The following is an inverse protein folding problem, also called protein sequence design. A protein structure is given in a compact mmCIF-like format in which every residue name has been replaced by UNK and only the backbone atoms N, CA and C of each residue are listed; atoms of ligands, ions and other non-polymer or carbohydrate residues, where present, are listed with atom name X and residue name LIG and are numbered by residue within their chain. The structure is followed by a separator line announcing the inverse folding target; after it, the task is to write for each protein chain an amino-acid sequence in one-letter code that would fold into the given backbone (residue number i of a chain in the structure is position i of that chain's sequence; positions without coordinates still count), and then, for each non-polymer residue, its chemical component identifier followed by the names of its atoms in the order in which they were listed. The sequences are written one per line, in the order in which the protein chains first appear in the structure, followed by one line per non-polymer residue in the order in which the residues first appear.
data_IF_938035416841
#
_entry.id   IF_938035416841
#
_cell.length_a   1.000
_cell.length_b   1.000
_cell.length_c   1.000
_cell.angle_alpha   90.00
_cell.angle_beta   90.00
_cell.angle_gamma   90.00
#
_symmetry.space_group_name_H-M   'P 1'
#
loop_
_entity.id
_entity.type
_entity.pdbx_description
1 polymer ?
#
# COMPACT_ATOMS: atom_id res chain seq x y z
N UNK A 1 -7.91 16.24 4.92
CA UNK A 1 -7.64 17.17 5.68
C UNK A 1 -6.88 17.66 5.97
N UNK A 2 -6.58 18.90 5.65
CA UNK A 2 -5.95 20.34 5.70
C UNK A 2 -5.43 20.50 7.12
N UNK A 3 -4.08 19.69 7.55
CA UNK A 3 -3.89 20.56 8.98
C UNK A 3 -3.42 21.83 8.92
N UNK A 4 -3.96 22.44 10.03
CA UNK A 4 -3.96 23.95 9.82
C UNK A 4 -2.71 24.45 10.70
N UNK A 5 -3.00 23.61 11.85
CA UNK A 5 -2.48 23.27 13.13
C UNK A 5 -2.13 22.13 13.70
N UNK A 6 -0.91 21.80 14.15
CA UNK A 6 0.28 20.72 14.59
C UNK A 6 0.12 21.15 15.70
N UNK A 7 -0.08 20.27 17.21
CA UNK A 7 0.79 20.82 17.91
C UNK A 7 1.48 19.08 18.91
N UNK A 8 2.72 19.44 19.09
CA UNK A 8 3.36 18.14 19.32
C UNK A 8 4.48 18.64 20.71
N UNK A 9 4.66 17.69 21.95
CA UNK A 9 5.32 17.73 23.07
C UNK A 9 6.52 17.05 22.69
N UNK A 10 7.97 18.20 22.73
CA UNK A 10 9.11 17.74 22.36
C UNK A 10 9.79 17.53 23.55
N UNK A 11 10.55 16.96 24.22
CA UNK A 11 11.31 17.20 25.06
C UNK A 11 11.35 17.18 26.76
N UNK A 12 9.79 16.72 26.45
CA UNK A 12 9.39 16.07 28.06
C UNK A 12 8.14 17.53 28.56
N UNK A 13 8.40 18.69 28.30
CA UNK A 13 7.75 19.77 28.59
C UNK A 13 7.71 21.05 27.62
N UNK A 14 8.35 21.21 26.36
CA UNK A 14 8.07 22.29 25.23
C UNK A 14 7.22 21.61 24.82
N UNK A 15 5.89 22.65 24.37
CA UNK A 15 4.57 22.11 23.29
C UNK A 15 4.94 23.10 22.03
N UNK A 16 5.36 22.56 21.16
CA UNK A 16 5.43 22.54 19.48
C UNK A 16 4.32 22.67 18.86
N UNK A 17 3.66 24.22 18.25
CA UNK A 17 2.64 24.61 17.31
C UNK A 17 3.33 24.68 15.95
N UNK A 18 3.13 23.89 14.77
CA UNK A 18 3.09 24.15 13.13
C UNK A 18 1.77 24.70 12.63
N UNK A 19 2.16 25.77 12.34
CA UNK A 19 0.55 26.42 11.78
C UNK A 19 1.19 26.20 10.50
N UNK A 20 0.63 25.24 9.54
CA UNK A 20 0.73 24.82 7.98
C UNK A 20 0.36 25.68 7.15
N UNK A 21 -0.57 26.50 7.32
CA UNK A 21 -0.94 27.68 6.22
C UNK A 21 0.12 28.78 6.53
N UNK A 22 0.07 29.28 7.64
CA UNK A 22 1.33 30.57 8.14
C UNK A 22 2.65 30.11 7.44
N UNK A 23 3.04 28.59 7.63
CA UNK A 23 4.43 28.19 7.49
C UNK A 23 4.86 28.90 9.37
N UNK A 24 4.72 28.90 10.39
CA UNK A 24 5.12 29.14 11.30
C UNK A 24 4.94 28.30 12.62
N UNK A 25 6.39 28.06 13.28
CA UNK A 25 6.32 27.13 14.42
C UNK A 25 6.46 28.16 15.32
N UNK A 26 5.41 27.79 16.61
CA UNK A 26 5.36 28.55 17.65
C UNK A 26 6.09 27.48 18.69
N UNK A 27 6.53 27.96 20.22
CA UNK A 27 6.99 27.51 21.26
C UNK A 27 5.94 28.06 22.02
N UNK A 28 5.63 27.48 22.52
CA UNK A 28 4.33 27.80 23.85
C UNK A 28 5.01 28.07 24.98
N UNK A 29 5.73 27.49 25.48
CA UNK A 29 6.57 27.61 26.85
C UNK A 29 7.22 28.56 26.65
N UNK A 30 8.22 29.39 25.37
CA UNK A 30 9.37 30.41 25.20
C UNK A 30 8.17 31.12 24.41
N UNK A 31 7.64 32.32 24.67
CA UNK A 31 7.74 33.08 23.96
C UNK A 31 8.24 34.30 23.27
N UNK A 32 9.62 34.28 23.52
CA UNK A 32 10.54 34.77 22.94
C UNK A 32 11.17 34.33 21.45
N UNK A 33 10.22 34.91 20.45
CA UNK A 33 10.61 34.29 18.74
C UNK A 33 11.51 35.97 18.41
N UNK A 34 11.76 36.57 19.01
CA UNK A 34 12.31 37.95 18.15
C UNK A 34 13.95 37.28 17.60
N UNK A 35 14.65 36.31 18.12
CA UNK A 35 15.67 35.97 17.48
C UNK A 35 15.50 34.43 15.87
N UNK A 36 14.23 35.08 15.31
CA UNK A 36 14.31 33.91 14.28
C UNK A 36 14.26 34.80 12.95
N UNK A 37 15.18 34.45 12.14
CA UNK A 37 15.58 34.83 10.91
C UNK A 37 14.86 34.02 10.00
N UNK A 38 13.98 34.95 8.75
CA UNK A 38 13.24 34.18 7.65
C UNK A 38 14.49 33.82 6.94
N UNK A 39 14.05 32.77 5.97
CA UNK A 39 14.43 32.55 4.15
C UNK A 39 16.07 32.94 4.08
N UNK A 40 16.38 32.42 5.54
CA UNK A 40 18.28 32.33 4.95
C UNK A 40 18.33 31.00 4.60
N UNK A 41 19.91 31.17 3.92
CA UNK A 41 20.44 29.70 3.90
C UNK A 41 21.43 29.22 4.52
N UNK A 42 21.78 28.07 5.31
CA UNK A 42 22.42 27.53 5.92
C UNK A 42 23.46 26.17 5.80
N UNK A 43 24.37 26.45 5.79
CA UNK A 43 25.25 25.03 5.30
C UNK A 43 25.27 24.24 6.80
N UNK A 44 25.06 22.48 6.60
CA UNK A 44 24.83 22.27 7.63
C UNK A 44 25.91 20.84 7.52
N UNK A 45 26.66 20.66 6.74
CA UNK A 45 28.04 19.76 6.43
C UNK A 45 28.98 20.26 5.34
N UNK A 46 30.04 20.24 5.35
CA UNK A 46 30.96 20.41 4.53
C UNK A 46 31.22 19.92 3.29
N UNK A 47 30.25 18.31 3.42
CA UNK A 47 30.09 17.85 1.39
C UNK A 47 28.57 18.42 0.87
N UNK A 48 27.91 19.78 1.48
CA UNK A 48 27.21 20.69 1.07
C UNK A 48 25.90 20.35 1.14
N UNK A 49 25.26 19.54 2.04
CA UNK A 49 23.87 19.52 2.62
C UNK A 49 23.04 21.06 3.52
N UNK A 50 22.30 21.63 3.02
CA UNK A 50 21.72 23.14 3.42
C UNK A 50 20.44 22.47 3.76
N UNK A 51 20.33 23.66 4.67
CA UNK A 51 18.82 24.56 4.90
C UNK A 51 18.83 25.38 4.42
N UNK A 52 17.32 26.09 3.99
CA UNK A 52 16.88 27.25 3.06
C UNK A 52 15.45 27.27 3.66
N UNK A 53 15.43 28.12 4.74
CA UNK A 53 14.39 28.44 5.37
C UNK A 53 14.69 29.17 6.75
N UNK A 54 13.55 29.18 8.13
CA UNK A 54 13.56 29.90 8.91
C UNK A 54 14.92 29.21 9.97
N UNK A 55 15.45 30.00 10.47
CA UNK A 55 17.03 30.00 11.33
C UNK A 55 16.87 30.51 12.79
N UNK A 56 17.11 30.14 13.82
CA UNK A 56 17.48 30.72 15.13
C UNK A 56 18.76 30.62 15.88
N UNK A 57 19.38 31.16 15.88
CA UNK A 57 20.77 30.68 16.42
C UNK A 57 22.05 30.18 15.66
N UNK A 58 21.42 30.23 14.49
CA UNK A 58 22.66 29.37 13.36
C UNK A 58 22.26 27.71 13.13
N UNK A 59 20.63 27.93 13.92
CA UNK A 59 20.24 26.70 13.64
C UNK A 59 19.04 26.34 12.70
N UNK A 60 18.27 25.62 12.14
CA UNK A 60 16.93 25.21 11.71
C UNK A 60 16.11 25.70 12.74
N UNK A 61 14.92 26.70 12.55
CA UNK A 61 14.43 26.77 13.54
C UNK A 61 12.99 27.18 12.76
N UNK A 62 11.78 26.46 12.42
CA UNK A 62 10.64 26.56 11.09
C UNK A 62 10.73 26.21 10.40
N UNK A 63 9.91 26.58 9.34
CA UNK A 63 9.83 26.22 7.63
C UNK A 63 10.65 26.23 6.89
N UNK A 64 11.13 25.24 6.26
CA UNK A 64 12.19 25.27 5.01
C UNK A 64 12.38 24.26 4.28
N UNK A 65 13.26 24.07 3.43
CA UNK A 65 13.59 22.94 2.11
C UNK A 65 15.13 22.53 3.15
N UNK A 66 15.32 21.29 3.20
CA UNK A 66 16.55 20.66 3.40
C UNK A 66 16.66 19.88 2.14
N UNK A 67 18.18 20.35 1.64
CA UNK A 67 18.95 20.03 0.38
C UNK A 67 19.93 19.24 0.92
N UNK A 68 20.39 18.39 0.07
CA UNK A 68 21.37 16.97 0.01
C UNK A 68 22.87 17.68 -0.73
N UNK A 69 24.10 16.96 -0.49
CA UNK A 69 25.07 17.50 -1.16
C UNK A 69 25.11 17.83 -2.93
N UNK A 70 23.72 16.98 -3.30
CA UNK A 70 23.76 16.97 -4.68
C UNK A 70 22.56 18.13 -5.10
N UNK A 71 22.37 18.92 -4.32
CA UNK A 71 21.04 19.38 -4.53
C UNK A 71 19.89 19.24 -4.73
N UNK A 72 19.52 17.82 -4.03
CA UNK A 72 18.22 17.17 -4.39
C UNK A 72 17.63 17.74 -2.59
N UNK A 73 16.19 17.82 -2.96
CA UNK A 73 15.13 18.00 -1.73
C UNK A 73 14.74 16.60 -1.18
N UNK A 74 15.62 16.83 0.23
CA UNK A 74 15.01 15.48 1.33
C UNK A 74 13.92 15.65 1.71
N UNK A 75 14.10 16.89 2.30
CA UNK A 75 12.42 17.52 3.45
C UNK A 75 12.43 18.66 2.97
N UNK A 76 10.94 18.73 3.01
CA UNK A 76 10.00 20.37 3.19
C UNK A 76 9.42 20.29 4.31
N UNK A 77 9.36 20.93 5.28
CA UNK A 77 8.53 21.12 6.27
C UNK A 77 8.82 22.11 7.98
N UNK A 78 8.39 21.54 8.47
CA UNK A 78 9.07 22.39 9.96
C UNK A 78 10.16 21.45 10.76
N UNK A 79 10.93 22.65 10.70
CA UNK A 79 12.28 22.04 11.82
C UNK A 79 12.41 22.34 12.63
N UNK A 80 13.28 21.67 13.83
CA UNK A 80 14.20 22.44 14.99
C UNK A 80 15.38 22.01 14.91
N UNK A 81 16.06 22.27 14.86
CA UNK A 81 17.73 22.06 15.01
C UNK A 81 17.68 20.40 13.66
N UNK A 82 18.24 19.62 14.07
CA UNK A 82 18.56 18.66 13.43
C UNK A 82 16.98 17.25 13.38
N UNK A 83 15.61 18.32 13.76
CA UNK A 83 15.02 17.05 14.09
C UNK A 83 13.67 17.56 13.14
N UNK A 84 12.91 17.04 12.34
CA UNK A 84 11.84 17.35 11.51
C UNK A 84 10.97 17.13 12.80
N UNK A 85 10.00 17.91 12.53
CA UNK A 85 8.95 18.27 13.37
C UNK A 85 7.41 18.58 13.40
N UNK A 86 6.31 18.56 13.42
CA UNK A 86 4.71 18.99 13.07
C UNK A 86 3.83 18.47 12.11
N UNK A 87 5.21 18.93 11.18
CA UNK A 87 4.36 18.64 9.77
C UNK A 87 5.51 19.04 8.40
N UNK A 88 5.61 17.76 7.57
CA UNK A 88 6.96 17.52 6.21
C UNK A 88 5.89 17.12 5.33
N UNK A 89 7.23 17.18 4.50
CA UNK A 89 7.08 16.35 3.01
C UNK A 89 8.59 15.14 3.08
N UNK A 90 8.24 14.08 3.14
CA UNK A 90 10.27 13.28 2.40
C UNK A 90 9.87 13.02 1.26
N UNK A 91 11.02 12.93 0.55
CA UNK A 91 10.74 12.60 -0.51
C UNK A 91 11.83 11.16 -1.12
N UNK A 92 11.76 10.25 -2.12
CA UNK A 92 12.36 9.43 -2.62
C UNK A 92 13.40 10.30 -3.29
N UNK A 93 15.07 10.48 -3.38
CA UNK A 93 16.12 11.09 -3.58
C UNK A 93 16.24 11.42 -5.05
N UNK A 94 16.05 9.86 -5.58
CA UNK A 94 16.35 9.21 -6.84
C UNK A 94 15.72 10.10 -7.95
N UNK A 95 14.29 9.78 -7.55
CA UNK A 95 13.37 10.85 -8.66
C UNK A 95 12.57 11.77 -7.66
N UNK A 96 12.82 12.74 -6.66
CA UNK A 96 12.11 13.97 -6.59
C UNK A 96 10.92 13.83 -6.48
N UNK A 97 10.39 12.79 -6.17
CA UNK A 97 8.76 12.80 -5.75
C UNK A 97 8.95 12.30 -4.23
N UNK A 98 7.58 13.13 -4.36
CA UNK A 98 7.10 12.99 -2.32
C UNK A 98 6.34 11.27 -2.25
N UNK A 99 7.73 10.67 -1.25
CA UNK A 99 7.57 9.63 -0.30
C UNK A 99 6.45 9.91 0.94
N UNK A 100 6.19 11.07 1.67
CA UNK A 100 5.61 11.08 3.00
C UNK A 100 4.95 12.62 2.80
N UNK A 101 4.04 13.00 3.25
CA UNK A 101 3.48 13.99 3.53
C UNK A 101 2.56 13.56 5.02
N UNK A 102 2.73 14.80 6.16
CA UNK A 102 2.11 14.38 7.38
C UNK A 102 2.55 15.11 8.38
N UNK A 103 2.13 14.71 9.50
CA UNK A 103 2.39 14.84 11.31
C UNK A 103 3.94 13.97 10.93
N UNK A 104 4.49 14.75 11.70
CA UNK A 104 6.20 14.21 12.36
C UNK A 104 6.01 14.65 13.77
N UNK A 105 6.57 13.75 14.62
CA UNK A 105 7.21 13.79 15.72
C UNK A 105 8.62 13.33 16.48
N UNK A 106 9.14 14.02 16.68
CA UNK A 106 10.99 13.56 17.13
C UNK A 106 11.54 12.48 15.81
N UNK A 107 10.92 13.57 14.32
CA UNK A 107 12.03 12.87 13.06
C UNK A 107 10.88 11.62 12.42
N UNK A 108 10.15 11.18 13.23
CA UNK A 108 9.15 9.86 13.10
C UNK A 108 7.92 10.46 12.47
N UNK A 109 7.58 9.69 11.94
CA UNK A 109 5.93 9.82 10.89
C UNK A 109 4.79 9.40 12.26
N UNK A 110 3.93 10.65 12.37
CA UNK A 110 3.46 10.85 13.64
C UNK A 110 1.79 11.51 13.44
N UNK A 111 0.89 10.79 14.25
CA UNK A 111 -0.32 11.75 13.25
C UNK A 111 -0.46 11.05 12.06
N UNK A 112 -2.00 12.10 11.31
CA UNK A 112 -2.44 11.90 10.28
C UNK A 112 -1.27 12.49 9.24
N UNK A 113 -0.96 11.60 8.02
CA UNK A 113 -0.47 11.31 7.30
C UNK A 113 -0.72 10.69 5.61
N UNK A 114 0.43 10.81 4.76
CA UNK A 114 -0.37 10.14 3.30
C UNK A 114 1.30 9.38 3.10
N UNK A 115 1.25 8.24 2.93
CA UNK A 115 2.27 7.82 1.66
C UNK A 115 1.74 7.35 0.51
N UNK A 116 2.77 7.78 -0.11
CA UNK A 116 3.01 7.90 -1.89
C UNK A 116 3.70 6.52 -2.09
N UNK A 117 3.70 6.04 -3.26
CA UNK A 117 4.56 5.05 -3.92
C UNK A 117 5.18 5.88 -5.01
N UNK A 118 6.87 5.08 -6.15
CA UNK A 118 7.24 5.82 -6.65
C UNK A 118 6.73 6.60 -7.70
N UNK A 119 5.51 6.44 -8.25
CA UNK A 119 5.08 6.79 -9.29
C UNK A 119 4.05 7.89 -8.43
N UNK A 120 3.55 8.36 -7.54
CA UNK A 120 2.88 9.09 -7.03
C UNK A 120 1.71 8.90 -6.69
N UNK A 121 0.98 7.06 -6.39
CA UNK A 121 -0.10 6.75 -6.24
C UNK A 121 -0.06 7.04 -5.01
N UNK A 122 -1.25 7.09 -3.75
CA UNK A 122 -1.42 7.13 -2.69
C UNK A 122 -1.51 5.32 -2.21
N UNK A 123 -0.18 4.96 -1.22
CA UNK A 123 -0.50 3.48 -1.17
C UNK A 123 -0.81 3.35 0.21
N UNK A 124 -0.99 4.79 1.57
CA UNK A 124 -1.39 4.88 2.43
C UNK A 124 -1.82 6.13 2.86
N UNK A 125 -2.80 6.18 3.03
CA UNK A 125 -3.45 7.89 3.85
C UNK A 125 -4.39 7.37 5.65
N UNK A 126 -3.61 7.99 6.11
CA UNK A 126 -4.32 7.66 8.03
C UNK A 126 -3.47 7.71 8.86
N UNK A 127 -3.46 7.22 10.38
CA UNK A 127 -3.12 7.47 11.01
C UNK A 127 -1.39 6.78 11.50
N UNK A 128 -0.32 7.42 11.84
CA UNK A 128 0.98 7.07 11.82
C UNK A 128 1.71 7.50 13.47
N UNK A 129 2.78 5.94 13.98
CA UNK A 129 2.92 5.77 15.10
C UNK A 129 3.78 5.68 15.21
N UNK A 130 4.79 6.32 15.45
CA UNK A 130 6.52 6.11 15.35
C UNK A 130 7.14 5.40 14.36
N UNK A 131 6.75 6.12 12.67
CA UNK A 131 7.11 5.52 11.41
C UNK A 131 6.23 4.04 11.15
N UNK A 132 5.29 3.62 11.92
CA UNK A 132 4.12 2.72 11.83
C UNK A 132 2.95 3.25 11.67
N UNK A 133 2.15 2.59 10.81
CA UNK A 133 0.68 2.44 10.76
C UNK A 133 0.04 1.06 10.26
N UNK A 134 -1.18 0.90 11.12
CA UNK A 134 -1.96 -0.22 10.84
C UNK A 134 -2.22 -0.21 9.61
N UNK A 135 -1.67 -0.89 8.62
CA UNK A 135 -2.10 -1.37 7.34
C UNK A 135 -3.33 -2.41 8.05
N UNK A 136 -4.11 -2.72 7.19
CA UNK A 136 -5.51 -3.80 7.28
C UNK A 136 -4.74 -4.76 6.11
N UNK A 137 -3.68 -5.83 6.92
CA UNK A 137 -3.17 -6.79 6.35
C UNK A 137 -4.53 -7.95 5.77
N UNK A 138 -5.34 -7.72 6.94
CA UNK A 138 -6.43 -8.42 6.26
C UNK A 138 -7.54 -7.61 6.01
N UNK A 139 -8.04 -7.39 4.46
CA UNK A 139 -9.00 -6.91 3.89
C UNK A 139 -10.50 -7.49 2.95
N UNK A 140 -11.41 -7.37 3.09
CA UNK A 140 -12.17 -8.03 2.87
C UNK A 140 -13.57 -6.79 2.37
N UNK A 141 -13.23 -7.24 0.77
CA UNK A 141 -14.29 -6.78 -0.07
C UNK A 141 -16.15 -7.00 0.18
N UNK A 142 -17.16 -6.21 0.52
CA UNK A 142 -18.21 -6.57 0.41
C UNK A 142 -18.88 -5.65 -0.73
N UNK A 143 -20.17 -5.95 -1.43
CA UNK A 143 -20.84 -5.61 -2.42
C UNK A 143 -21.84 -4.06 -1.91
N UNK A 144 -22.02 -4.21 -0.28
CA UNK A 144 -22.75 -3.13 0.42
C UNK A 144 -22.12 -2.04 0.50
N UNK A 145 -20.68 -1.99 1.17
CA UNK A 145 -20.02 -1.25 0.92
C UNK A 145 -19.47 0.07 0.23
N UNK A 146 -20.31 1.44 0.98
CA UNK A 146 -20.51 2.40 0.44
C UNK A 146 -19.03 2.96 0.04
N UNK A 147 -18.02 3.08 0.73
CA UNK A 147 -16.73 3.12 0.62
C UNK A 147 -15.79 1.74 0.32
N UNK A 148 -15.62 1.31 -0.55
CA UNK A 148 -14.63 -0.48 -0.53
C UNK A 148 -12.67 0.00 0.40
N UNK A 149 -12.37 -0.74 0.89
CA UNK A 149 -11.32 -0.48 1.68
C UNK A 149 -10.01 -0.21 0.47
N UNK A 150 -9.29 0.32 0.55
CA UNK A 150 -8.45 0.66 -0.22
C UNK A 150 -6.91 -0.74 -0.56
N UNK A 151 -6.79 -1.20 -1.51
CA UNK A 151 -6.33 -2.37 -1.91
C UNK A 151 -4.94 -1.83 -2.00
N UNK A 152 -3.98 -2.60 -1.39
CA UNK A 152 -2.49 -2.30 -1.30
C UNK A 152 -1.06 -3.59 -1.29
N UNK A 153 0.01 -3.18 -1.61
CA UNK A 153 0.94 -4.61 -1.87
C UNK A 153 1.45 -5.54 -0.64
N UNK A 154 0.92 -4.64 0.41
CA UNK A 154 1.38 -5.66 1.82
C UNK A 154 0.07 -6.28 2.43
N UNK A 155 -0.91 -6.10 1.70
CA UNK A 155 -2.14 -7.39 2.24
C UNK A 155 -1.31 -8.92 2.11
N UNK A 156 -1.86 -9.27 3.63
CA UNK A 156 -1.61 -10.96 3.43
C UNK A 156 -2.72 -11.57 3.48
N UNK A 157 -4.07 -11.11 3.41
CA UNK A 157 -5.43 -11.82 3.65
C UNK A 157 -6.54 -10.57 3.02
N UNK A 158 -6.72 -11.42 1.77
CA UNK A 158 -8.15 -10.84 0.85
C UNK A 158 -9.17 -11.79 1.18
N UNK A 159 -10.63 -11.48 1.10
CA UNK A 159 -11.61 -12.07 1.62
C UNK A 159 -12.99 -10.88 0.79
N UNK A 160 -13.40 -11.84 -1.10
CA UNK A 160 -14.22 -11.08 -1.60
C UNK A 160 -15.38 -11.66 -1.24
N UNK A 161 -16.13 -10.40 -0.79
CA UNK A 161 -17.53 -11.20 -0.59
C UNK A 161 -18.11 -11.43 -1.89
N UNK A 162 -19.66 -12.09 -1.59
CA UNK A 162 -20.43 -12.99 -2.59
C UNK A 162 -20.97 -12.00 -3.71
N UNK A 163 -20.67 -12.25 -4.56
CA UNK A 163 -21.20 -10.83 -5.76
C UNK A 163 -20.60 -9.71 -6.23
N UNK A 164 -19.25 -9.81 -5.51
CA UNK A 164 -18.09 -8.89 -5.48
C UNK A 164 -17.72 -8.54 -7.19
N UNK A 165 -16.96 -7.75 -7.46
CA UNK A 165 -16.12 -7.46 -8.60
C UNK A 165 -16.67 -8.08 -10.04
N UNK A 166 -18.11 -7.98 -10.09
CA UNK A 166 -18.71 -8.43 -11.13
C UNK A 166 -19.39 -7.23 -12.07
N UNK A 167 -18.25 -6.32 -12.43
CA UNK A 167 -18.31 -5.41 -13.79
C UNK A 167 -18.16 -5.57 -14.97
N UNK A 168 -19.47 -5.25 -15.69
CA UNK A 168 -19.32 -5.78 -17.38
C UNK A 168 -17.75 -5.18 -18.27
N UNK A 169 -17.40 -4.45 -17.78
CA UNK A 169 -16.07 -3.98 -18.12
C UNK A 169 -15.20 -4.43 -17.99
N UNK A 170 -15.16 -5.66 -16.76
CA UNK A 170 -13.90 -6.14 -16.58
C UNK A 170 -13.85 -7.48 -17.12
N UNK A 171 -12.45 -7.46 -17.57
CA UNK A 171 -12.20 -8.73 -18.54
C UNK A 171 -11.05 -9.32 -17.94
N UNK A 172 -10.33 -8.69 -17.17
CA UNK A 172 -8.74 -9.16 -16.64
C UNK A 172 -8.67 -9.34 -14.90
N UNK A 173 -7.82 -10.16 -13.91
CA UNK A 173 -7.77 -9.55 -12.34
C UNK A 173 -6.49 -10.23 -12.62
N UNK A 174 -6.18 -9.58 -12.23
CA UNK A 174 -4.26 -9.96 -11.64
C UNK A 174 -3.62 -10.08 -10.30
N UNK A 175 -3.64 -11.11 -9.81
CA UNK A 175 -3.52 -10.90 -8.29
C UNK A 175 -1.53 -10.75 -8.39
N UNK A 176 -1.16 -10.77 -8.95
CA UNK A 176 0.23 -10.99 -9.02
C UNK A 176 0.89 -9.17 -8.41
N UNK A 177 -0.02 -8.36 -8.43
CA UNK A 177 0.28 -7.24 -7.57
C UNK A 177 0.16 -7.28 -6.14
N UNK A 178 -0.70 -8.42 -5.55
CA UNK A 178 -0.52 -8.62 -4.21
C UNK A 178 0.86 -9.45 -3.60
N UNK A 179 2.06 -9.16 -3.58
CA UNK A 179 3.12 -9.86 -3.12
C UNK A 179 3.83 -10.33 -2.01
N UNK A 180 2.60 -9.80 -1.03
CA UNK A 180 2.68 -10.20 0.23
C UNK A 180 1.48 -11.39 0.35
N UNK A 181 0.69 -11.31 -0.44
CA UNK A 181 -0.74 -12.21 -0.37
C UNK A 181 -0.31 -13.49 0.01
N UNK A 182 -0.98 -13.96 1.60
CA UNK A 182 -0.95 -15.57 2.19
C UNK A 182 -2.37 -16.38 1.56
N UNK A 183 -3.20 -15.06 2.13
CA UNK A 183 -4.75 -16.04 1.79
C UNK A 183 -5.59 -15.42 0.94
N UNK A 184 -6.19 -16.09 -0.23
CA UNK A 184 -7.02 -15.46 -0.50
C UNK A 184 -8.75 -16.16 -0.70
N UNK A 185 -9.69 -15.35 -0.68
CA UNK A 185 -11.25 -16.62 -0.62
C UNK A 185 -12.00 -15.26 -1.35
N UNK A 186 -12.61 -16.28 -1.84
CA UNK A 186 -13.73 -15.59 -2.49
C UNK A 186 -14.75 -16.11 -2.71
N UNK A 187 -16.27 -15.90 -2.53
CA UNK A 187 -17.22 -15.86 -1.97
C UNK A 187 -18.14 -16.01 -3.52
N UNK A 188 -19.06 -16.77 -3.24
CA UNK A 188 -20.37 -17.02 -4.10
C UNK A 188 -20.43 -16.10 -5.54
N UNK A 189 -20.50 -16.06 -6.81
CA UNK A 189 -20.62 -15.32 -7.74
C UNK A 189 -20.01 -14.10 -7.97
N UNK A 190 -18.77 -14.16 -7.61
CA UNK A 190 -17.07 -13.05 -7.63
C UNK A 190 -17.22 -13.18 -9.47
N UNK A 191 -16.66 -11.96 -9.80
CA UNK A 191 -16.17 -11.90 -11.20
C UNK A 191 -16.91 -12.53 -12.10
N UNK A 192 -18.02 -12.02 -12.24
CA UNK A 192 -18.95 -12.72 -13.57
C UNK A 192 -18.53 -12.53 -14.83
N UNK A 193 -17.97 -11.43 -15.07
CA UNK A 193 -17.64 -10.89 -16.93
C UNK A 193 -15.41 -11.06 -16.68
N UNK A 194 -15.28 -11.78 -15.94
CA UNK A 194 -14.10 -11.47 -16.20
C UNK A 194 -13.41 -12.74 -16.94
N UNK A 195 -12.28 -13.03 -17.95
CA UNK A 195 -11.87 -13.98 -18.75
C UNK A 195 -10.62 -14.34 -18.46
N UNK A 196 -9.74 -13.59 -17.80
CA UNK A 196 -9.18 -14.09 -17.62
C UNK A 196 -8.04 -13.64 -16.26
N UNK A 197 -7.97 -14.54 -15.61
CA UNK A 197 -7.46 -14.72 -14.44
C UNK A 197 -5.64 -14.84 -14.14
N UNK A 198 -4.89 -14.13 -13.38
CA UNK A 198 -3.83 -14.60 -13.17
C UNK A 198 -3.27 -14.15 -11.62
N UNK A 199 -2.79 -15.84 -11.01
CA UNK A 199 -1.89 -15.89 -9.97
C UNK A 199 -0.66 -16.46 -10.01
N UNK A 200 0.26 -15.52 -10.25
CA UNK A 200 1.82 -15.49 -11.24
C UNK A 200 2.53 -15.32 -10.03
N UNK A 201 4.13 -16.12 -9.56
CA UNK A 201 4.67 -15.84 -9.21
C UNK A 201 4.42 -15.36 -7.04
N UNK A 202 3.53 -15.47 -7.00
CA UNK A 202 3.31 -15.37 -5.65
C UNK A 202 3.68 -16.01 -4.43
N UNK A 203 4.78 -15.73 -4.42
CA UNK A 203 5.72 -16.41 -3.17
C UNK A 203 5.56 -16.98 -1.99
N UNK A 204 4.60 -15.96 -1.59
CA UNK A 204 4.01 -16.24 -0.26
C UNK A 204 2.90 -16.43 0.16
N UNK A 205 1.79 -16.85 -1.02
CA UNK A 205 0.23 -17.34 -1.17
C UNK A 205 0.57 -18.79 -0.83
N UNK A 206 -0.31 -19.05 0.20
CA UNK A 206 -0.21 -20.70 1.04
C UNK A 206 -2.17 -20.91 0.73
N UNK A 207 -2.70 -20.53 0.40
CA UNK A 207 -4.12 -20.68 0.26
C UNK A 207 -5.05 -19.78 -0.46
N UNK A 208 -5.43 -20.36 -1.79
CA UNK A 208 -6.64 -19.92 -2.25
C UNK A 208 -8.27 -20.77 -2.39
N UNK A 209 -9.06 -20.17 -1.90
CA UNK A 209 -10.55 -20.61 -2.14
C UNK A 209 -11.20 -19.70 -3.40
N UNK A 210 -12.00 -20.50 -3.87
CA UNK A 210 -12.99 -19.67 -4.53
C UNK A 210 -14.44 -20.30 -4.78
N UNK A 211 -15.26 -19.64 -3.89
CA UNK A 211 -16.45 -20.07 -4.18
C UNK A 211 -17.01 -20.54 -5.39
N UNK A 212 -18.46 -20.82 -5.17
CA UNK A 212 -19.25 -21.24 -6.09
C UNK A 212 -19.56 -20.36 -7.51
N UNK A 213 -20.40 -20.66 -8.27
CA UNK A 213 -20.59 -19.79 -10.14
C UNK A 213 -19.63 -18.85 -10.21
N UNK A 214 -18.13 -18.31 -9.48
CA UNK A 214 -17.10 -17.49 -9.75
C UNK A 214 -16.58 -17.65 -11.08
N UNK A 215 -16.40 -16.44 -12.02
CA UNK A 215 -15.62 -16.17 -13.16
C UNK A 215 -16.35 -17.22 -14.25
N UNK A 216 -17.68 -16.84 -13.71
CA UNK A 216 -18.86 -18.22 -14.68
C UNK A 216 -19.26 -17.24 -16.07
N UNK A 217 -18.76 -16.96 -17.19
CA UNK A 217 -19.06 -15.83 -18.04
C UNK A 217 -19.10 -16.49 -19.18
N UNK A 218 -20.24 -15.97 -19.72
CA UNK A 218 -21.27 -16.50 -20.73
C UNK A 218 -20.23 -16.51 -22.33
N UNK A 219 -19.34 -15.29 -22.37
CA UNK A 219 -18.38 -14.94 -23.20
C UNK A 219 -16.86 -15.57 -23.07
N UNK A 220 -16.60 -17.00 -23.19
CA UNK A 220 -15.57 -17.90 -22.87
C UNK A 220 -14.47 -17.71 -23.99
N UNK A 221 -14.57 -17.35 -25.10
CA UNK A 221 -13.49 -16.98 -26.09
C UNK A 221 -12.09 -16.22 -25.67
N UNK A 222 -11.07 -17.02 -25.81
CA UNK A 222 -10.21 -16.76 -25.81
C UNK A 222 -9.79 -16.81 -23.72
N UNK A 223 -10.51 -17.14 -23.46
CA UNK A 223 -10.78 -17.35 -21.39
C UNK A 223 -9.48 -18.04 -21.14
N UNK A 224 -9.17 -17.76 -19.87
CA UNK A 224 -7.56 -18.48 -18.89
C UNK A 224 -7.76 -18.22 -17.74
N UNK A 225 -7.42 -19.40 -17.02
CA UNK A 225 -7.02 -19.36 -15.67
C UNK A 225 -6.03 -19.92 -15.45
N UNK A 226 -4.84 -18.74 -14.39
CA UNK A 226 -3.25 -19.35 -14.09
C UNK A 226 -2.97 -18.96 -13.16
N UNK A 227 -2.38 -20.28 -12.61
CA UNK A 227 -2.17 -20.02 -11.22
C UNK A 227 -0.37 -20.74 -11.28
N UNK A 228 0.39 -19.72 -11.53
CA UNK A 228 1.70 -20.59 -11.46
C UNK A 228 2.71 -19.92 -10.60
N UNK A 229 3.84 -20.96 -10.21
CA UNK A 229 4.93 -20.81 -9.36
C UNK A 229 4.78 -19.86 -7.91
N UNK A 230 3.70 -20.03 -7.63
CA UNK A 230 3.37 -19.79 -6.31
C UNK A 230 3.76 -21.23 -5.31
N UNK A 231 5.06 -20.95 -5.13
CA UNK A 231 6.24 -21.78 -4.56
C UNK A 231 5.44 -22.27 -3.02
N UNK A 232 5.23 -21.21 -2.06
CA UNK A 232 3.88 -21.86 -0.57
C UNK A 232 2.95 -22.11 -0.83
N UNK A 233 2.11 -22.59 -2.23
CA UNK A 233 0.69 -22.64 -2.06
C UNK A 233 0.39 -24.35 -1.64
N UNK A 234 -0.42 -24.32 -0.66
CA UNK A 234 -0.59 -26.08 -0.04
C UNK A 234 -1.74 -26.14 -0.16
N UNK A 235 -2.91 -25.20 -0.09
CA UNK A 235 -4.12 -25.61 -0.46
C UNK A 235 -4.78 -24.77 -1.73
N UNK A 236 -5.56 -25.38 -2.77
CA UNK A 236 -6.41 -24.64 -3.07
C UNK A 236 -7.90 -25.51 -3.73
N UNK A 237 -8.60 -24.41 -3.52
CA UNK A 237 -10.33 -25.05 -3.06
C UNK A 237 -11.14 -24.59 -4.54
N UNK A 238 -11.95 -25.25 -5.24
CA UNK A 238 -12.84 -24.30 -6.68
C UNK A 238 -13.91 -24.87 -6.07
N UNK A 239 -15.02 -23.96 -5.89
CA UNK A 239 -16.80 -24.29 -5.62
C UNK A 239 -17.17 -24.46 -6.81
N UNK A 240 -18.55 -24.93 -7.21
CA UNK A 240 -19.13 -25.62 -7.91
C UNK A 240 -19.55 -24.48 -8.91
N UNK A 241 -19.44 -25.00 -11.06
CA UNK A 241 -19.72 -24.24 -11.59
C UNK A 241 -18.48 -23.14 -12.50
N UNK A 242 -17.29 -23.16 -10.87
CA UNK A 242 -16.59 -22.20 -11.63
C UNK A 242 -15.61 -22.49 -12.60
N UNK A 243 -15.39 -21.11 -12.87
CA UNK A 243 -14.90 -21.05 -14.36
C UNK A 243 -15.41 -21.89 -15.59
N UNK A 244 -16.88 -22.60 -15.54
CA UNK A 244 -17.33 -23.39 -16.49
C UNK A 244 -17.06 -23.45 -17.71
N UNK A 245 -16.99 -22.37 -18.21
CA UNK A 245 -16.62 -21.68 -19.66
C UNK A 245 -15.31 -21.54 -20.10
N UNK A 246 -14.45 -21.38 -19.50
CA UNK A 246 -13.08 -21.07 -19.38
C UNK A 246 -12.43 -22.59 -20.63
N UNK A 247 -11.31 -21.84 -21.36
CA UNK A 247 -10.92 -22.62 -22.07
C UNK A 247 -9.70 -23.09 -22.19
N UNK A 248 -9.32 -22.66 -21.23
CA UNK A 248 -7.86 -23.14 -20.82
C UNK A 248 -7.30 -22.88 -18.91
N UNK A 249 -6.87 -23.64 -18.40
CA UNK A 249 -6.66 -23.56 -17.37
C UNK A 249 -5.51 -24.01 -17.57
N UNK A 250 -4.55 -23.18 -16.04
CA UNK A 250 -2.78 -23.65 -15.91
C UNK A 250 -2.51 -23.90 -14.93
N UNK A 251 -2.66 -24.96 -13.47
CA UNK A 251 -1.83 -24.82 -12.71
C UNK A 251 -0.66 -25.74 -12.93
N UNK A 252 0.21 -24.86 -12.63
CA UNK A 252 1.77 -25.08 -13.07
C UNK A 252 2.63 -24.48 -12.09
N UNK A 253 3.62 -25.65 -11.40
CA UNK A 253 4.68 -25.45 -10.72
C UNK A 253 4.69 -24.58 -9.56
N UNK A 254 3.49 -25.51 -8.96
CA UNK A 254 3.08 -24.58 -7.31
C UNK A 254 3.82 -26.21 -6.96
N UNK A 255 5.01 -26.32 -6.18
CA UNK A 255 5.87 -26.99 -5.79
C UNK A 255 5.41 -27.31 -4.18
N UNK A 256 4.67 -26.81 -3.20
CA UNK A 256 4.15 -27.29 -2.12
C UNK A 256 2.96 -27.53 -2.05
N UNK A 257 1.81 -27.31 -3.10
CA UNK A 257 0.77 -27.88 -3.61
C UNK A 257 0.57 -29.25 -2.93
N UNK A 258 -0.36 -29.16 -1.59
CA UNK A 258 -0.82 -30.75 -1.07
C UNK A 258 -2.33 -31.23 -1.49
N UNK A 259 -2.98 -30.45 -1.51
CA UNK A 259 -4.71 -30.38 -1.88
C UNK A 259 -5.20 -29.65 -3.09
N UNK A 260 -6.14 -30.38 -3.72
CA UNK A 260 -6.82 -29.35 -4.75
C UNK A 260 -8.57 -30.01 -4.51
N UNK A 261 -9.05 -29.42 -4.34
CA UNK A 261 -10.64 -29.84 -4.25
C UNK A 261 -11.07 -28.70 -5.46
N UNK A 262 -11.71 -29.69 -6.64
CA UNK A 262 -12.34 -29.25 -7.40
C UNK A 262 -13.89 -29.77 -7.89
N UNK A 263 -15.21 -29.10 -7.51
CA UNK A 263 -15.77 -29.20 -7.25
C UNK A 263 -16.87 -29.61 -8.45
N UNK A 264 -17.81 -29.66 -8.77
CA UNK A 264 -18.86 -30.49 -9.88
C UNK A 264 -18.92 -29.37 -10.76
N UNK A 265 -19.23 -29.46 -12.09
CA UNK A 265 -19.34 -27.75 -12.92
C UNK A 265 -18.28 -27.33 -13.23
N UNK A 266 -16.74 -27.58 -12.36
CA UNK A 266 -15.83 -26.53 -12.38
C UNK A 266 -15.09 -26.94 -13.49
N UNK A 267 -14.40 -26.21 -14.69
CA UNK A 267 -13.73 -26.33 -15.81
C UNK A 267 -14.53 -26.62 -16.90
N UNK A 268 -15.95 -27.36 -16.70
CA UNK A 268 -16.15 -27.86 -18.16
C UNK A 268 -16.57 -27.95 -19.27
N UNK A 269 -15.45 -26.74 -19.70
CA UNK A 269 -15.77 -27.05 -21.05
C UNK A 269 -14.25 -26.34 -21.84
N UNK A 270 -12.64 -26.50 -20.27
CA UNK A 270 -11.77 -26.78 -20.30
C UNK A 270 -10.82 -27.89 -20.24
N UNK A 271 -9.94 -27.24 -21.12
CA UNK A 271 -8.50 -28.34 -20.98
C UNK A 271 -7.72 -27.81 -19.80
N UNK A 272 -8.28 -28.67 -18.58
CA UNK A 272 -7.34 -28.00 -17.80
C UNK A 272 -5.81 -29.03 -17.91
N UNK A 273 -4.56 -27.81 -17.51
CA UNK A 273 -3.22 -28.91 -17.26
C UNK A 273 -2.85 -28.20 -15.66
N UNK A 274 -2.21 -29.65 -15.61
CA UNK A 274 -1.83 -29.72 -13.73
C UNK A 274 -0.50 -30.18 -13.90
N UNK A 275 0.49 -29.25 -13.53
CA UNK A 275 1.30 -29.78 -13.61
C UNK A 275 2.61 -29.25 -12.41
N UNK A 276 2.47 -30.45 -11.86
CA UNK A 276 3.26 -30.04 -9.94
C UNK A 276 4.09 -31.22 -9.33
N UNK A 277 5.26 -31.27 -8.69
CA UNK A 277 5.66 -32.16 -8.35
C UNK A 277 5.35 -32.72 -7.36
N UNK A 278 4.48 -32.65 -6.83
CA UNK A 278 4.16 -33.55 -5.78
C UNK A 278 2.35 -33.79 -5.43
N UNK A 279 1.36 -33.87 -6.50
CA UNK A 279 -0.20 -33.68 -6.06
C UNK A 279 -0.27 -35.71 -5.76
N UNK A 280 -0.98 -35.52 -4.91
CA UNK A 280 -1.73 -36.77 -4.09
C UNK A 280 -3.30 -36.39 -3.89
N UNK A 281 -3.83 -37.46 -5.43
CA UNK A 281 -4.79 -37.03 -5.75
C UNK A 281 -5.89 -37.67 -4.54
N UNK A 282 -7.15 -37.22 -3.84
CA UNK A 282 -7.80 -37.58 -2.87
C UNK A 282 -9.03 -37.66 -3.59
#
# INVERSE_FOLDING_TARGET
MLYNELAISIFGEEVLIGNCRSKTLLRVNDEDLSGVEHNQVLDLSDDGDRWEGDVMNNEPYGWGVLYDSENRMVYEGFRLKDVNVCYGRSYYQDIQRVEYEGGLCNGRRWGEGTQYDRNGAVVYEGQWTDNEHEFEKSVTLRKQDKQQPMLHSLITSLVIGAECCSFPEWRSVDFSCFPNLRELEMEEGCFAYVREVRMVELKKLEKVVIGSDCFNTADARKSGFYLKKCEALKELTIGINSFRHYRKCEIVNNSSLESITIENGTFYSSGLTLKSASILFV
#
